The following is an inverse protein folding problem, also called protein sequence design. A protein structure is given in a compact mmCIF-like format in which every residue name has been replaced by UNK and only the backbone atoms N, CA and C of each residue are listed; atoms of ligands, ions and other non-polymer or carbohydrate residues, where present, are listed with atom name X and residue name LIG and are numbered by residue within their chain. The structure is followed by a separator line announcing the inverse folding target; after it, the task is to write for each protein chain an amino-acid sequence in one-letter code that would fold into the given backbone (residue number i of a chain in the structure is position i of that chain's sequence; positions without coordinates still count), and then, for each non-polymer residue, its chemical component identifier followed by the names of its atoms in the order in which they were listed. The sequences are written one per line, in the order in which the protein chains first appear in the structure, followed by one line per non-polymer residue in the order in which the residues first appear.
data_IF_553365437994
#
_entry.id   IF_553365437994
#
_cell.length_a   1.000
_cell.length_b   1.000
_cell.length_c   1.000
_cell.angle_alpha   90.00
_cell.angle_beta   90.00
_cell.angle_gamma   90.00
#
_symmetry.space_group_name_H-M   'P 1'
#
loop_
_entity.id
_entity.type
_entity.pdbx_description
1 polymer ?
#
# COMPACT_ATOMS: atom_id res chain seq x y z
N UNK A 1 5.18 5.92 -17.25
CA UNK A 1 4.25 5.30 -16.45
C UNK A 1 4.57 4.13 -15.85
N UNK A 2 4.50 3.15 -16.50
CA UNK A 2 4.46 1.36 -15.52
C UNK A 2 5.80 1.94 -14.65
N UNK A 3 6.91 2.01 -14.89
CA UNK A 3 7.69 2.58 -13.89
C UNK A 3 6.87 2.74 -12.47
N UNK A 4 6.04 4.19 -12.25
CA UNK A 4 4.92 4.31 -11.69
C UNK A 4 4.68 3.50 -10.42
N UNK A 5 4.14 2.23 -11.36
CA UNK A 5 3.24 1.56 -11.06
C UNK A 5 4.18 0.74 -9.85
N UNK A 6 5.61 -0.07 -9.86
CA UNK A 6 6.35 -0.83 -9.31
C UNK A 6 6.76 0.07 -8.26
N UNK A 7 6.20 1.34 -7.79
CA UNK A 7 7.15 2.10 -6.68
C UNK A 7 6.32 1.28 -5.43
N UNK A 8 7.36 1.12 -4.49
CA UNK A 8 7.04 0.24 -3.17
C UNK A 8 6.10 0.91 -2.58
N UNK A 9 4.85 0.67 -2.30
CA UNK A 9 3.69 0.76 -0.91
C UNK A 9 3.50 0.26 0.01
N UNK A 10 4.57 -0.39 0.17
CA UNK A 10 4.84 -1.11 1.94
C UNK A 10 4.61 -0.12 2.41
N UNK A 11 4.58 -0.84 4.02
CA UNK A 11 4.92 -0.66 5.08
C UNK A 11 6.56 -0.27 5.35
N UNK A 12 6.64 -1.22 5.11
CA UNK A 12 8.57 -1.83 5.33
C UNK A 12 9.69 -0.09 5.10
N UNK A 13 10.01 0.32 6.38
CA UNK A 13 10.71 1.75 6.17
C UNK A 13 10.02 2.96 6.00
N UNK A 14 8.44 3.01 6.16
CA UNK A 14 7.92 4.33 6.61
C UNK A 14 8.06 4.57 8.14
N UNK A 15 9.19 5.08 8.52
CA UNK A 15 8.90 5.11 10.05
C UNK A 15 8.17 7.12 9.75
N UNK A 16 6.69 6.78 10.45
CA UNK A 16 5.97 8.21 10.41
C UNK A 16 6.93 8.48 11.87
N UNK A 17 7.54 8.55 12.34
CA UNK A 17 8.28 8.66 13.85
C UNK A 17 7.54 10.05 14.86
N UNK A 18 6.83 10.93 13.90
CA UNK A 18 6.27 11.76 14.40
C UNK A 18 4.47 11.67 14.37
N UNK A 19 3.96 10.76 13.77
CA UNK A 19 2.71 10.38 13.77
C UNK A 19 1.82 9.97 15.28
N UNK A 20 0.52 11.03 15.52
CA UNK A 20 0.01 10.88 16.35
C UNK A 20 -0.49 8.87 16.59
N UNK A 21 -0.23 7.59 17.12
CA UNK A 21 -0.44 6.77 16.81
C UNK A 21 -2.09 5.89 17.39
N UNK A 22 -2.83 6.80 17.84
CA UNK A 22 -4.09 6.94 18.33
C UNK A 22 -5.11 6.14 17.45
N UNK A 23 -5.01 6.33 15.74
CA UNK A 23 -5.94 5.19 15.19
C UNK A 23 -5.09 4.15 14.66
N UNK A 24 -3.47 3.72 14.96
CA UNK A 24 -3.09 2.91 14.73
C UNK A 24 -3.54 0.99 14.71
N UNK A 25 -3.70 0.32 14.05
CA UNK A 25 -4.07 -1.17 14.02
C UNK A 25 -3.13 -1.84 13.82
N UNK A 26 -2.51 -3.44 15.01
CA UNK A 26 -2.36 -4.03 14.63
C UNK A 26 -2.50 -4.67 13.52
N UNK A 27 -0.98 -5.28 12.68
CA UNK A 27 -1.22 -6.39 12.01
C UNK A 27 -0.73 -7.38 12.80
N UNK A 28 -1.53 -8.89 12.69
CA UNK A 28 -1.66 -9.97 13.56
C UNK A 28 -0.44 -11.12 12.40
N UNK A 29 -0.32 -10.75 11.47
CA UNK A 29 0.22 -11.26 9.97
C UNK A 29 1.59 -11.19 10.30
N UNK A 30 1.68 -9.72 10.13
CA UNK A 30 2.90 -9.10 9.83
C UNK A 30 3.67 -8.50 11.05
N UNK A 31 3.08 -8.81 12.14
CA UNK A 31 3.68 -8.25 13.41
C UNK A 31 4.09 -6.70 13.60
N UNK A 32 3.45 -5.91 13.25
CA UNK A 32 3.77 -4.76 12.76
C UNK A 32 2.20 -3.30 13.09
N UNK A 33 2.41 -2.30 13.71
CA UNK A 33 1.54 -1.65 13.60
C UNK A 33 1.07 -0.74 12.59
N UNK A 34 -0.26 -1.38 12.00
CA UNK A 34 -0.38 -0.20 10.99
C UNK A 34 -1.13 0.98 11.06
N UNK A 35 -0.61 1.91 9.91
CA UNK A 35 -1.33 3.39 10.19
C UNK A 35 -2.82 3.16 9.94
N UNK A 36 -4.00 4.23 9.85
CA UNK A 36 -4.83 4.40 9.25
C UNK A 36 -4.84 4.10 7.78
N UNK A 37 -5.56 3.38 7.59
CA UNK A 37 -6.21 2.61 5.77
C UNK A 37 -5.38 2.14 5.29
N UNK A 38 -3.88 1.56 6.30
CA UNK A 38 -3.45 0.59 5.83
C UNK A 38 -3.87 -0.94 6.14
N UNK A 39 -3.53 -1.57 4.82
CA UNK A 39 -4.22 -3.05 5.32
C UNK A 39 -3.01 -4.14 5.30
N UNK A 40 -3.53 -5.37 5.17
CA UNK A 40 -2.66 -6.61 4.83
C UNK A 40 -3.02 -6.85 3.49
N UNK A 41 -1.99 -7.36 2.91
CA UNK A 41 -2.58 -8.21 1.38
C UNK A 41 -2.25 -9.50 1.58
N UNK A 42 -2.87 -10.53 1.54
CA UNK A 42 -2.46 -12.25 2.22
C UNK A 42 -1.86 -12.48 0.57
N UNK A 43 -2.02 -11.60 -0.50
CA UNK A 43 -1.48 -12.49 -1.80
C UNK A 43 0.09 -11.40 -2.17
N UNK A 44 0.92 -10.26 -1.26
CA UNK A 44 2.01 -9.78 -1.65
C UNK A 44 2.24 -10.43 -0.22
N UNK A 45 1.67 -10.73 0.89
CA UNK A 45 2.21 -11.27 2.32
C UNK A 45 3.01 -9.96 3.16
N UNK A 46 2.26 -8.64 2.99
CA UNK A 46 2.83 -7.42 2.84
C UNK A 46 1.84 -6.52 3.44
N UNK A 47 1.75 -5.80 4.51
CA UNK A 47 0.86 -4.60 4.70
C UNK A 47 1.08 -3.48 3.61
N UNK A 48 0.48 -2.73 3.06
CA UNK A 48 0.42 -1.84 2.21
C UNK A 48 -0.58 -0.68 2.89
N UNK A 49 0.25 0.91 2.61
CA UNK A 49 0.03 2.05 2.62
C UNK A 49 -1.30 2.31 1.89
N UNK A 50 -1.93 3.00 2.80
CA UNK A 50 -3.40 3.46 1.92
C UNK A 50 -4.06 2.46 0.83
N UNK A 51 -4.17 0.88 1.23
CA UNK A 51 -4.09 -0.29 0.29
C UNK A 51 -5.68 -0.17 -0.08
N UNK A 52 -5.59 -0.54 -1.32
CA UNK A 52 -6.70 -0.32 -2.00
C UNK A 52 -7.07 -1.49 -3.22
N UNK A 53 -6.57 -1.92 -3.57
CA UNK A 53 -6.33 -3.47 -3.93
C UNK A 53 -4.98 -4.26 -4.22
N UNK A 54 -5.35 -5.32 -4.78
CA UNK A 54 -4.06 -6.25 -5.48
C UNK A 54 -4.63 -6.07 -6.77
N UNK A 55 -3.94 -5.62 -7.80
CA UNK A 55 -4.21 -5.72 -9.32
C UNK A 55 -3.65 -6.66 -9.74
N UNK A 56 -4.14 -7.52 -10.28
CA UNK A 56 -4.02 -8.59 -10.78
C UNK A 56 -3.31 -8.43 -11.89
N UNK A 57 -3.71 -7.56 -13.11
CA UNK A 57 -3.04 -7.18 -14.41
C UNK A 57 -1.55 -6.66 -14.13
N UNK A 58 -1.52 -5.75 -13.01
CA UNK A 58 -0.32 -5.42 -12.69
C UNK A 58 0.60 -6.55 -11.72
N UNK A 59 0.62 -7.68 -11.01
CA UNK A 59 0.94 -8.29 -10.50
C UNK A 59 1.41 -7.78 -8.97
N UNK A 60 0.75 -6.57 -8.81
CA UNK A 60 1.07 -6.02 -7.67
C UNK A 60 -0.13 -4.92 -6.99
N UNK A 61 0.03 -4.46 -5.56
CA UNK A 61 -1.16 -3.81 -4.40
C UNK A 61 -0.78 -2.59 -5.58
N UNK A 62 -1.99 -1.83 -5.56
CA UNK A 62 -2.12 -0.25 -5.53
C UNK A 62 -2.20 -0.11 -4.03
N UNK A 63 -1.46 1.41 -3.92
CA UNK A 63 -1.57 1.65 -2.63
C UNK A 63 -1.14 2.87 -3.18
N UNK A 64 -0.71 3.81 -1.29
CA UNK A 64 -0.38 5.09 -1.90
C UNK A 64 0.29 5.82 -2.45
N UNK A 65 1.83 5.19 -2.88
CA UNK A 65 2.54 6.07 -3.91
C UNK A 65 2.21 5.92 -5.64
N UNK A 66 1.64 4.43 -5.53
CA UNK A 66 1.33 4.15 -7.19
C UNK A 66 -0.32 4.40 -7.07
N UNK A 67 -1.18 4.56 -6.66
CA UNK A 67 -2.58 4.98 -6.41
C UNK A 67 -2.67 6.41 -7.84
N UNK A 68 -1.81 6.68 -8.14
CA UNK A 68 -2.08 8.03 -8.84
C UNK A 68 -2.23 7.48 -10.28
N UNK A 69 -0.54 6.71 -10.37
CA UNK A 69 -0.40 6.16 -11.83
C UNK A 69 -1.50 4.88 -12.08
N UNK A 70 -1.98 4.01 -11.48
CA UNK A 70 -2.99 3.47 -11.47
C UNK A 70 -4.57 4.20 -12.05
N UNK A 71 -4.45 5.62 -11.04
CA UNK A 71 -5.39 6.16 -12.23
C UNK A 71 -5.66 6.57 -13.97
N UNK A 72 -4.52 6.89 -13.68
CA UNK A 72 -3.95 7.50 -14.90
C UNK A 72 -4.08 6.14 -15.82
N UNK A 73 -3.19 5.24 -15.49
CA UNK A 73 -4.26 3.71 -16.57
C UNK A 73 -5.07 3.74 -17.17
N UNK A 74 -6.04 3.50 -15.85
CA UNK A 74 -7.61 3.50 -15.93
C UNK A 74 -8.05 4.60 -16.93
N UNK A 75 -7.27 5.47 -16.98
CA UNK A 75 -8.40 6.64 -17.64
C UNK A 75 -7.62 7.03 -19.05
N UNK A 76 -6.79 6.13 -19.52
CA UNK A 76 -5.99 5.88 -20.97
C UNK A 76 -5.81 4.98 -21.39
N UNK A 77 -6.23 4.33 -20.70
CA UNK A 77 -6.98 2.44 -21.50
C UNK A 77 -8.48 2.97 -21.16
#
# INVERSE_FOLDING_TARGET
MIYGMFTNTTIKGNFLENARKEDWTMCAVCECLRPPRAWHCNICDICILKRDHHCTFFACCVGYYNHRYFMYFTLYI
#
